data_IF_743704825487
#
_entry.id   IF_743704825487
#
_cell.length_a   1.000
_cell.length_b   1.000
_cell.length_c   1.000
_cell.angle_alpha   90.00
_cell.angle_beta   90.00
_cell.angle_gamma   90.00
#
_symmetry.space_group_name_H-M   'P 1'
#
loop_
_entity.id
_entity.type
_entity.pdbx_description
1 polymer ?
#
# COMPACT_ATOMS: atom_id res chain seq x y z
N UNK A 1 -15.94 14.48 -11.84
CA UNK A 1 -16.91 13.87 -12.18
C UNK A 1 -18.38 14.35 -11.91
N UNK A 2 -19.52 14.41 -12.36
CA UNK A 2 -20.63 15.27 -11.90
C UNK A 2 -21.19 14.54 -10.74
N UNK A 3 -21.54 15.05 -10.28
CA UNK A 3 -22.78 13.89 -8.49
C UNK A 3 -23.24 12.87 -8.88
N UNK A 4 -23.80 12.61 -10.14
CA UNK A 4 -25.31 12.17 -10.38
C UNK A 4 -24.22 10.94 -10.81
N UNK A 5 -23.26 10.93 -11.77
CA UNK A 5 -22.31 10.22 -12.59
C UNK A 5 -21.90 9.28 -11.03
N UNK A 6 -21.56 9.63 -10.00
CA UNK A 6 -20.60 9.46 -9.07
C UNK A 6 -21.58 8.49 -8.22
N UNK A 7 -23.19 8.78 -8.46
CA UNK A 7 -23.71 7.67 -7.60
C UNK A 7 -24.48 6.69 -8.49
N UNK A 8 -24.77 6.85 -9.74
CA UNK A 8 -24.79 5.68 -10.72
C UNK A 8 -23.35 4.81 -10.29
N UNK A 9 -22.06 4.69 -10.19
CA UNK A 9 -21.20 4.17 -10.46
C UNK A 9 -21.02 3.28 -8.83
N UNK A 10 -21.42 4.24 -7.73
CA UNK A 10 -21.55 3.56 -6.46
C UNK A 10 -22.71 2.74 -6.99
N UNK A 11 -23.86 2.49 -7.42
CA UNK A 11 -24.74 1.83 -7.39
C UNK A 11 -24.25 0.62 -8.05
N UNK A 12 -23.88 0.42 -9.18
CA UNK A 12 -23.23 -0.22 -10.48
C UNK A 12 -21.86 -1.49 -9.63
N UNK A 13 -21.23 -0.85 -8.46
CA UNK A 13 -20.27 -1.47 -7.60
C UNK A 13 -20.63 -1.92 -6.38
N UNK A 14 -21.63 -1.66 -6.08
CA UNK A 14 -22.75 -2.15 -4.96
C UNK A 14 -23.30 -3.50 -5.31
N UNK A 15 -23.69 -3.31 -6.69
CA UNK A 15 -24.88 -4.18 -7.64
C UNK A 15 -23.27 -5.29 -7.83
N UNK A 16 -22.54 -5.00 -8.24
CA UNK A 16 -20.91 -5.86 -8.58
C UNK A 16 -20.75 -6.71 -7.65
N UNK A 17 -20.76 -6.07 -6.40
CA UNK A 17 -19.91 -7.14 -5.42
C UNK A 17 -20.84 -7.81 -4.73
N UNK A 18 -22.58 -7.57 -4.87
CA UNK A 18 -23.65 -8.27 -4.45
C UNK A 18 -23.55 -9.88 -5.44
N UNK A 19 -23.68 -9.69 -6.77
CA UNK A 19 -23.03 -10.12 -7.76
C UNK A 19 -22.40 -11.40 -7.92
N UNK A 20 -20.89 -11.02 -6.85
CA UNK A 20 -19.70 -11.95 -6.73
C UNK A 20 -19.65 -12.67 -5.20
N UNK A 21 -20.65 -11.60 -4.47
CA UNK A 21 -21.13 -12.71 -3.33
C UNK A 21 -22.54 -13.68 -3.46
N UNK A 22 -23.16 -13.77 -4.02
CA UNK A 22 -23.97 -14.92 -5.44
C UNK A 22 -25.18 -14.36 -4.61
N UNK A 23 -25.50 -13.04 -4.11
CA UNK A 23 -26.50 -12.20 -3.72
C UNK A 23 -27.11 -11.43 -4.75
N UNK A 24 -28.68 -11.88 -4.70
CA UNK A 24 -29.74 -11.30 -5.26
C UNK A 24 -29.58 -10.04 -4.48
N UNK A 25 -30.41 -8.82 -4.79
CA UNK A 25 -30.85 -7.48 -4.63
C UNK A 25 -32.32 -8.06 -3.42
N UNK A 26 -32.42 -8.91 -3.01
CA UNK A 26 -33.62 -9.65 -2.16
C UNK A 26 -33.31 -9.50 -1.23
N UNK A 27 -31.79 -11.09 -1.83
CA UNK A 27 -31.09 -11.48 -0.58
C UNK A 27 -30.24 -11.00 0.25
N UNK A 28 -29.78 -9.52 -0.63
CA UNK A 28 -28.75 -8.56 0.26
C UNK A 28 -29.57 -8.15 0.62
N UNK A 29 -31.03 -7.13 0.88
CA UNK A 29 -31.84 -6.71 1.63
C UNK A 29 -31.93 -6.85 3.00
N UNK A 30 -32.36 -8.59 2.60
CA UNK A 30 -32.23 -8.94 3.95
C UNK A 30 -31.32 -9.77 4.86
N UNK A 31 -30.18 -9.67 3.81
CA UNK A 31 -28.48 -9.87 5.09
C UNK A 31 -28.43 -8.59 5.76
N UNK A 32 -28.89 -7.48 5.18
CA UNK A 32 -28.28 -6.50 5.50
C UNK A 32 -28.80 -5.47 6.52
N UNK A 33 -30.41 -5.82 6.46
CA UNK A 33 -31.53 -5.58 7.19
C UNK A 33 -32.12 -4.08 6.49
N UNK A 34 -32.34 -4.33 5.26
CA UNK A 34 -32.51 -3.20 4.55
C UNK A 34 -33.41 -2.89 3.79
N UNK A 35 -34.31 -2.17 3.49
CA UNK A 35 -35.62 -2.26 2.49
C UNK A 35 -35.54 -2.87 0.97
N UNK A 36 -36.08 -3.71 0.46
CA UNK A 36 -35.51 -4.03 -0.85
C UNK A 36 -35.77 -2.77 -1.87
N UNK A 37 -36.74 -2.07 -1.67
CA UNK A 37 -37.22 -1.01 -3.04
C UNK A 37 -36.13 -0.31 -2.60
N UNK A 38 -35.65 0.27 -1.10
CA UNK A 38 -34.59 1.08 -0.86
C UNK A 38 -33.44 0.63 -1.46
N UNK A 39 -32.79 -0.86 -1.64
CA UNK A 39 -31.88 -1.21 -2.62
C UNK A 39 -32.28 -0.99 -3.78
N UNK A 40 -33.18 -1.17 -4.54
CA UNK A 40 -32.98 -0.86 -5.42
C UNK A 40 -32.84 0.54 -6.28
N UNK A 41 -33.17 1.34 -5.46
CA UNK A 41 -33.56 2.97 -5.53
C UNK A 41 -31.66 3.43 -5.65
N UNK A 42 -30.65 2.74 -4.64
CA UNK A 42 -29.56 3.04 -5.11
C UNK A 42 -29.05 2.29 -5.43
N UNK A 43 -29.07 0.89 -6.28
CA UNK A 43 -28.35 0.39 -7.21
C UNK A 43 -28.30 1.30 -8.68
N UNK A 44 -29.44 1.30 -8.69
CA UNK A 44 -29.98 2.38 -9.68
C UNK A 44 -29.82 4.04 -10.00
N UNK A 45 -28.56 4.11 -9.19
CA UNK A 45 -28.16 5.37 -8.75
C UNK A 45 -29.45 6.50 -8.60
N UNK A 46 -30.93 6.07 -8.14
CA UNK A 46 -31.73 6.88 -7.65
C UNK A 46 -31.39 7.24 -6.03
N UNK A 47 -30.82 8.23 -6.08
CA UNK A 47 -30.18 8.15 -4.35
C UNK A 47 -29.70 9.82 -3.91
N UNK A 48 -29.09 9.57 -3.30
CA UNK A 48 -28.34 10.35 -2.61
C UNK A 48 -26.71 10.02 -2.17
N UNK A 49 -26.13 10.47 -2.44
CA UNK A 49 -24.44 9.44 -2.14
C UNK A 49 -24.45 9.00 -0.79
N UNK A 50 -24.86 9.79 0.48
CA UNK A 50 -24.95 9.26 1.24
C UNK A 50 -25.74 8.08 2.00
N UNK A 51 -26.27 7.45 0.71
CA UNK A 51 -27.58 6.80 1.10
C UNK A 51 -27.14 5.36 0.29
N UNK A 52 -25.65 5.61 -0.64
CA UNK A 52 -25.05 4.93 -1.00
C UNK A 52 -23.87 4.13 -0.42
N UNK A 53 -23.32 4.88 0.53
CA UNK A 53 -22.25 5.18 1.40
C UNK A 53 -23.15 4.22 2.59
N UNK A 54 -24.19 4.09 2.78
CA UNK A 54 -24.71 3.85 3.97
C UNK A 54 -24.87 2.23 4.03
N UNK A 55 -25.31 1.84 2.51
CA UNK A 55 -25.30 0.17 2.28
C UNK A 55 -23.75 -0.23 2.22
N UNK A 56 -23.36 0.27 1.86
CA UNK A 56 -21.54 -0.15 1.53
C UNK A 56 -21.33 -0.57 2.79
N UNK A 57 -20.99 0.24 3.96
CA UNK A 57 -21.23 0.07 5.57
C UNK A 57 -21.98 -1.07 5.42
N UNK A 58 -22.87 -1.09 5.91
CA UNK A 58 -24.12 -2.31 6.30
C UNK A 58 -23.42 -3.28 5.19
N UNK A 59 -22.82 -3.64 4.14
CA UNK A 59 -22.82 -4.97 3.48
C UNK A 59 -21.29 -5.17 3.68
N UNK A 60 -20.25 -4.30 4.80
CA UNK A 60 -18.64 -4.78 5.24
C UNK A 60 -19.03 -5.05 7.01
N UNK A 61 -20.54 -4.87 7.25
CA UNK A 61 -20.72 -4.94 8.72
C UNK A 61 -21.07 -6.78 8.54
N UNK A 62 -21.53 -7.18 7.52
CA UNK A 62 -21.89 -8.19 6.95
C UNK A 62 -20.97 -9.29 6.41
N UNK A 63 -20.52 -8.99 5.31
CA UNK A 63 -19.77 -9.48 4.27
C UNK A 63 -18.26 -9.62 4.63
N UNK A 64 -17.59 -10.60 4.60
CA UNK A 64 -16.29 -10.35 4.54
C UNK A 64 -15.54 -9.85 3.22
N UNK A 65 -15.72 -8.21 3.02
CA UNK A 65 -15.78 -7.35 2.18
C UNK A 65 -14.05 -6.14 2.19
N UNK A 66 -13.66 -6.28 0.77
CA UNK A 66 -12.95 -5.00 1.36
C UNK A 66 -13.70 -3.94 1.00
N UNK A 67 -14.22 -2.93 1.77
CA UNK A 67 -15.32 -1.68 1.85
C UNK A 67 -14.51 -0.55 0.81
N UNK A 68 -13.07 -0.61 1.04
CA UNK A 68 -12.34 0.36 0.22
C UNK A 68 -12.46 0.40 -1.17
N UNK A 69 -13.01 -0.75 -1.99
CA UNK A 69 -12.63 -1.22 -3.06
C UNK A 69 -13.95 -0.54 -4.09
N UNK A 70 -15.38 -0.78 -3.09
CA UNK A 70 -16.35 0.23 -3.08
C UNK A 70 -16.87 1.71 -3.35
N UNK A 71 -15.73 2.41 -2.61
CA UNK A 71 -15.22 3.51 -2.71
C UNK A 71 -14.77 4.58 -4.16
N UNK A 72 -15.75 5.13 -4.29
CA UNK A 72 -15.17 5.28 -5.83
C UNK A 72 -14.11 6.80 -5.37
N UNK A 73 -12.63 6.23 -6.48
CA UNK A 73 -11.69 7.33 -6.02
C UNK A 73 -11.75 7.43 -8.22
N UNK A 74 -11.24 9.02 -8.58
CA UNK A 74 -11.49 8.92 -9.91
C UNK A 74 -11.05 8.51 -10.48
N UNK A 75 -10.74 7.77 -11.94
CA UNK A 75 -9.55 7.39 -12.80
C UNK A 75 -8.20 8.36 -12.93
N UNK A 76 -7.43 8.06 -12.61
CA UNK A 76 -6.22 8.89 -12.73
C UNK A 76 -5.41 8.05 -13.99
N UNK A 77 -5.62 7.08 -14.68
CA UNK A 77 -4.87 6.34 -15.87
C UNK A 77 -5.09 6.99 -17.31
N UNK A 78 -4.81 7.37 -17.92
CA UNK A 78 -4.91 7.87 -19.02
C UNK A 78 -5.13 6.59 -20.02
N UNK A 79 -6.19 6.28 -20.76
CA UNK A 79 -6.12 5.17 -21.52
C UNK A 79 -5.49 4.13 -20.72
N UNK A 80 -5.93 3.57 -19.43
CA UNK A 80 -5.65 2.12 -18.68
C UNK A 80 -4.31 2.36 -18.13
N UNK A 81 -3.35 3.40 -18.72
CA UNK A 81 -1.85 3.32 -18.26
C UNK A 81 -1.63 4.47 -17.53
N UNK A 82 -0.18 4.38 -16.82
CA UNK A 82 0.21 5.42 -16.29
C UNK A 82 1.63 5.13 -16.28
N UNK A 83 2.57 6.26 -16.97
CA UNK A 83 3.93 5.76 -16.81
C UNK A 83 4.56 7.50 -16.28
N UNK A 84 5.57 6.83 -15.35
CA UNK A 84 6.58 7.59 -14.49
C UNK A 84 8.04 7.36 -14.97
N UNK A 85 8.60 8.67 -15.38
CA UNK A 85 10.44 7.95 -16.23
C UNK A 85 11.17 8.60 -15.04
N UNK A 86 12.54 7.87 -15.05
CA UNK A 86 13.11 7.95 -14.18
C UNK A 86 13.09 9.73 -13.62
N UNK A 87 13.35 10.83 -14.26
CA UNK A 87 13.33 11.89 -14.17
C UNK A 87 12.24 12.25 -13.29
N UNK A 88 10.97 12.20 -13.45
CA UNK A 88 10.26 12.34 -12.82
C UNK A 88 10.18 11.76 -11.28
N UNK A 89 10.38 10.49 -11.14
CA UNK A 89 10.86 10.42 -10.01
C UNK A 89 11.63 10.49 -8.81
N UNK A 90 13.09 10.78 -9.70
CA UNK A 90 13.97 11.52 -9.22
C UNK A 90 13.22 12.67 -8.80
N UNK A 91 12.41 13.45 -9.34
CA UNK A 91 12.47 15.13 -8.81
C UNK A 91 11.14 15.05 -7.74
N UNK A 92 10.50 13.69 -7.15
CA UNK A 92 10.03 13.28 -6.35
C UNK A 92 10.33 13.27 -4.61
N UNK A 93 11.96 13.15 -4.91
CA UNK A 93 12.80 12.60 -4.13
C UNK A 93 12.04 13.28 -2.59
N UNK A 94 12.35 12.36 -1.35
CA UNK A 94 11.89 12.51 0.18
C UNK A 94 12.95 11.76 1.21
N UNK A 95 13.64 12.77 1.48
CA UNK A 95 15.11 12.23 2.47
C UNK A 95 14.62 11.35 3.92
N UNK A 96 14.58 10.63 4.25
CA UNK A 96 14.05 10.28 5.55
C UNK A 96 15.46 9.94 6.47
N UNK A 97 15.48 10.68 7.41
CA UNK A 97 16.48 10.27 8.44
C UNK A 97 16.30 9.72 9.59
N UNK A 98 17.54 9.32 10.19
CA UNK A 98 17.88 8.32 11.18
C UNK A 98 18.85 9.29 12.47
N UNK A 99 18.78 8.55 13.15
CA UNK A 99 19.76 8.47 14.58
C UNK A 99 20.96 7.52 14.07
N UNK A 100 21.90 8.13 13.66
CA UNK A 100 22.85 6.94 13.53
C UNK A 100 23.68 6.99 14.93
N UNK A 101 24.81 5.94 15.06
CA UNK A 101 25.51 5.73 16.24
C UNK A 101 26.50 7.21 17.14
N UNK A 102 26.87 8.00 16.78
CA UNK A 102 27.06 9.29 17.19
C UNK A 102 25.70 10.39 18.06
N UNK A 103 24.33 10.02 18.24
CA UNK A 103 23.28 10.33 18.22
C UNK A 103 22.66 11.88 17.55
N UNK A 104 23.27 11.39 16.05
CA UNK A 104 23.14 12.90 14.92
C UNK A 104 21.93 12.37 14.14
N UNK A 105 21.30 12.91 13.58
CA UNK A 105 19.81 12.66 12.81
C UNK A 105 20.89 12.86 11.51
N UNK A 106 20.81 11.97 10.74
CA UNK A 106 21.77 11.63 9.02
C UNK A 106 20.85 10.84 8.12
N UNK A 107 20.25 11.41 6.74
CA UNK A 107 19.67 10.62 5.65
C UNK A 107 20.43 9.20 6.25
N UNK A 108 19.22 8.60 5.85
CA UNK A 108 18.60 7.00 5.92
C UNK A 108 18.36 6.42 4.95
N UNK A 109 17.47 7.03 4.20
CA UNK A 109 16.84 6.26 2.74
C UNK A 109 16.52 7.79 2.00
N UNK A 110 16.22 7.59 0.99
CA UNK A 110 15.66 8.67 0.24
C UNK A 110 14.30 7.76 -0.84
N UNK A 111 13.30 8.21 -0.40
CA UNK A 111 11.90 7.12 -1.06
C UNK A 111 11.79 8.72 -2.49
N UNK A 112 11.07 7.56 -3.52
CA UNK A 112 10.95 7.89 -4.52
C UNK A 112 9.44 6.98 -5.12
N UNK A 113 8.82 7.85 -5.65
CA UNK A 113 7.54 7.60 -6.38
C UNK A 113 7.73 6.92 -7.45
N UNK A 114 7.00 6.29 -7.84
CA UNK A 114 6.75 5.15 -8.73
C UNK A 114 5.60 5.43 -9.44
N UNK A 115 5.35 4.71 -10.90
CA UNK A 115 4.07 4.99 -11.32
C UNK A 115 2.91 3.97 -10.96
N UNK A 116 1.48 4.83 -10.05
CA UNK A 116 0.93 4.37 -9.64
C UNK A 116 -0.59 4.82 -9.65
N UNK A 117 -1.42 4.22 -9.74
CA UNK A 117 -3.19 4.82 -9.59
C UNK A 117 -3.46 4.88 -8.47
N UNK A 118 -4.11 6.25 -7.58
CA UNK A 118 -4.92 6.08 -6.71
C UNK A 118 -6.09 4.92 -6.32
N UNK A 119 -6.56 4.38 -7.55
CA UNK A 119 -7.17 2.84 -7.37
C UNK A 119 -6.29 1.73 -6.73
N UNK A 120 -5.06 1.80 -7.34
CA UNK A 120 -4.23 0.74 -7.01
C UNK A 120 -4.25 0.28 -5.76
N UNK A 121 -4.65 -1.29 -5.53
CA UNK A 121 -4.33 -1.60 -4.04
C UNK A 121 -3.19 -1.72 -3.46
N UNK A 122 -2.17 -1.29 -4.20
CA UNK A 122 -0.69 -1.36 -3.95
C UNK A 122 -0.03 -0.32 -4.27
N UNK A 123 0.93 0.34 -3.66
CA UNK A 123 1.64 1.67 -3.68
C UNK A 123 3.39 1.14 -3.72
N UNK A 124 3.65 1.11 -4.74
CA UNK A 124 5.02 0.62 -4.92
C UNK A 124 6.28 1.95 -4.86
N UNK A 125 6.80 2.03 -3.97
CA UNK A 125 7.97 2.94 -4.23
C UNK A 125 9.42 2.40 -4.23
N UNK A 126 10.17 3.58 -4.79
CA UNK A 126 11.91 3.08 -4.93
C UNK A 126 12.42 3.66 -3.15
N UNK A 127 12.93 2.89 -2.63
CA UNK A 127 13.87 3.42 -1.72
C UNK A 127 15.12 3.35 -1.71
N UNK A 128 16.21 4.42 -2.07
CA UNK A 128 17.79 4.09 -1.95
C UNK A 128 17.83 4.10 -1.13
N UNK A 129 19.08 3.41 -0.30
CA UNK A 129 20.09 2.66 0.70
C UNK A 129 21.18 4.00 0.62
N UNK A 130 20.80 5.21 1.77
CA UNK A 130 21.67 6.20 2.00
C UNK A 130 22.65 5.88 2.84
N UNK A 131 22.41 5.00 3.98
CA UNK A 131 23.06 4.16 4.98
C UNK A 131 23.95 3.16 4.89
N UNK A 132 25.34 3.25 4.99
CA UNK A 132 26.14 2.52 4.32
C UNK A 132 26.66 1.61 5.79
N UNK A 133 26.10 -0.03 6.40
CA UNK A 133 26.88 -1.01 6.96
C UNK A 133 27.73 -1.88 6.29
N UNK A 134 29.02 -1.87 6.01
CA UNK A 134 29.64 -2.89 5.13
C UNK A 134 29.83 -4.68 5.75
N UNK A 135 28.72 -4.65 6.78
CA UNK A 135 28.79 -5.83 7.69
C UNK A 135 27.42 -6.57 7.65
N UNK A 136 27.34 -7.59 8.09
CA UNK A 136 26.29 -8.14 8.29
C UNK A 136 25.79 -8.35 9.76
N UNK A 137 26.37 -7.77 10.88
CA UNK A 137 25.62 -7.83 12.21
C UNK A 137 24.99 -6.93 12.55
N UNK A 138 23.29 -7.66 12.82
CA UNK A 138 22.21 -6.89 13.25
C UNK A 138 22.11 -5.67 13.97
N UNK A 139 23.07 -6.02 15.20
CA UNK A 139 23.39 -5.10 16.29
C UNK A 139 24.16 -4.02 16.24
N UNK A 140 24.73 -3.65 14.91
CA UNK A 140 25.34 -2.59 14.61
C UNK A 140 25.09 -1.20 14.84
N UNK A 141 25.54 -0.17 15.25
CA UNK A 141 24.36 0.96 16.17
C UNK A 141 24.22 1.68 15.23
N UNK A 142 24.70 1.60 13.83
CA UNK A 142 24.29 2.73 12.52
C UNK A 142 22.84 1.85 12.28
N UNK A 143 22.62 0.67 12.41
CA UNK A 143 20.99 0.12 12.13
C UNK A 143 20.27 0.64 12.91
N UNK A 144 19.51 1.47 12.07
CA UNK A 144 17.80 2.27 12.42
C UNK A 144 16.81 1.41 12.31
N UNK A 145 16.20 0.44 12.98
CA UNK A 145 15.33 -0.29 12.99
C UNK A 145 13.87 0.54 12.89
N UNK A 146 12.80 0.73 11.93
CA UNK A 146 11.18 0.55 12.40
C UNK A 146 10.60 0.33 13.50
N UNK A 147 9.59 0.80 13.76
CA UNK A 147 9.09 -0.28 14.80
C UNK A 147 8.00 -1.44 14.01
N UNK A 148 8.24 -1.87 13.18
CA UNK A 148 7.16 -2.02 11.89
C UNK A 148 6.17 -1.32 11.39
N UNK A 149 5.49 -1.92 10.70
CA UNK A 149 3.57 -1.11 9.71
C UNK A 149 2.65 -2.48 9.59
N UNK A 150 1.51 -1.43 9.58
CA UNK A 150 0.06 -2.74 9.25
C UNK A 150 0.08 -3.37 8.03
N UNK A 151 1.05 -2.73 7.18
CA UNK A 151 0.78 -3.18 5.79
C UNK A 151 1.83 -4.54 5.63
N UNK A 152 1.40 -5.45 5.01
CA UNK A 152 2.31 -7.00 4.07
C UNK A 152 3.23 -5.81 2.76
N UNK A 153 4.63 -6.40 3.33
CA UNK A 153 5.25 -5.97 2.36
C UNK A 153 5.93 -6.99 1.31
N UNK A 154 6.18 -6.50 0.22
CA UNK A 154 6.69 -7.20 -0.79
C UNK A 154 8.29 -6.44 -1.46
N UNK A 155 9.62 -6.96 -1.07
CA UNK A 155 10.18 -5.47 -1.71
C UNK A 155 11.98 -6.75 -2.47
N UNK A 156 11.64 -6.00 -3.66
CA UNK A 156 12.39 -6.31 -4.69
C UNK A 156 13.96 -5.46 -4.15
N UNK A 157 15.14 -6.19 -4.63
CA UNK A 157 16.55 -5.51 -4.23
C UNK A 157 17.19 -5.25 -5.59
N UNK A 158 18.14 -4.07 -5.79
CA UNK A 158 18.64 -4.07 -6.48
C UNK A 158 20.05 -3.43 -5.86
N UNK A 159 21.20 -3.56 -6.14
CA UNK A 159 22.31 -3.56 -5.80
C UNK A 159 22.73 -4.37 -3.94
N UNK A 160 23.61 -3.69 -3.74
CA UNK A 160 24.32 -4.77 -2.43
C UNK A 160 23.82 -3.63 -0.54
N UNK A 161 22.30 -4.63 -0.60
CA UNK A 161 21.20 -4.64 0.38
C UNK A 161 21.61 -5.01 1.46
N UNK A 162 21.73 -4.71 3.17
CA UNK A 162 21.48 -5.50 4.00
C UNK A 162 20.12 -5.81 4.29
N UNK A 163 19.64 -6.24 4.86
CA UNK A 163 17.89 -6.79 4.68
C UNK A 163 18.31 -7.30 6.60
N UNK A 164 17.76 -6.04 7.46
CA UNK A 164 17.55 -6.12 9.07
C UNK A 164 16.15 -6.78 8.94
N UNK A 165 15.79 -7.72 10.28
CA UNK A 165 14.60 -8.07 11.07
C UNK A 165 14.85 -8.23 12.36
N UNK A 166 13.64 -7.99 13.23
CA UNK A 166 13.58 -8.24 14.06
C UNK A 166 12.29 -9.04 15.16
N UNK A 167 12.48 -10.32 15.46
CA UNK A 167 11.31 -11.28 16.05
C UNK A 167 11.72 -11.42 17.35
N UNK A 168 10.47 -11.56 18.34
CA UNK A 168 10.91 -11.75 19.97
C UNK A 168 12.27 -11.13 20.34
N UNK A 169 12.45 -9.98 20.02
CA UNK A 169 13.29 -9.61 20.70
C UNK A 169 14.90 -10.20 19.84
N UNK A 170 14.91 -10.90 19.05
CA UNK A 170 16.04 -11.31 18.24
C UNK A 170 16.38 -10.88 16.93
N UNK A 171 17.24 -10.48 16.46
CA UNK A 171 17.72 -9.57 15.16
C UNK A 171 18.49 -10.24 14.51
N UNK A 172 18.25 -9.99 13.39
CA UNK A 172 18.75 -11.20 12.44
C UNK A 172 19.08 -9.88 11.03
N UNK A 173 20.26 -10.72 9.83
CA UNK A 173 20.52 -9.69 8.98
C UNK A 173 20.74 -11.14 7.56
N UNK A 174 20.34 -10.75 6.45
CA UNK A 174 20.57 -11.06 5.39
C UNK A 174 21.55 -9.98 4.30
N UNK A 175 22.30 -10.49 3.48
CA UNK A 175 22.75 -9.84 2.49
C UNK A 175 21.95 -10.44 1.27
N UNK A 176 21.61 -9.24 0.56
CA UNK A 176 20.73 -9.24 -1.06
C UNK A 176 21.19 -8.67 -1.75
N UNK A 177 20.94 -9.01 -2.98
CA UNK A 177 21.44 -8.68 -4.29
C UNK A 177 20.22 -8.15 -5.54
N UNK A 178 20.85 -7.90 -6.40
CA UNK A 178 19.91 -7.71 -7.20
C UNK A 178 19.22 -8.62 -7.69
N UNK A 179 18.06 -8.90 -7.89
CA UNK A 179 17.26 -10.18 -8.16
C UNK A 179 17.07 -10.69 -6.99
N UNK A 180 17.35 -10.48 -5.94
CA UNK A 180 16.60 -11.07 -4.71
C UNK A 180 15.38 -10.71 -4.05
N UNK A 181 14.33 -11.73 -3.56
CA UNK A 181 13.21 -10.64 -2.98
C UNK A 181 12.95 -11.45 -1.23
N UNK A 182 12.02 -10.22 -1.02
CA UNK A 182 11.54 -10.73 0.90
C UNK A 182 10.25 -10.55 0.58
N UNK A 183 9.29 -11.06 1.51
CA UNK A 183 7.93 -10.73 1.82
C UNK A 183 8.13 -10.65 3.50
N UNK A 184 7.47 -9.70 4.06
CA UNK A 184 7.41 -9.02 5.33
C UNK A 184 5.85 -8.83 5.40
N UNK A 185 5.93 -10.05 6.90
CA UNK A 185 4.01 -10.06 7.79
C UNK A 185 4.12 -8.26 8.34
N UNK A 186 2.88 -7.92 8.55
CA UNK A 186 2.50 -7.09 9.53
C UNK A 186 3.36 -6.53 10.82
N UNK A 187 3.66 -5.70 11.29
CA UNK A 187 4.50 -6.03 12.81
C UNK A 187 5.91 -6.06 13.06
N UNK A 188 6.37 -6.50 12.55
CA UNK A 188 8.05 -6.51 12.88
C UNK A 188 8.83 -5.42 12.07
N UNK A 189 9.60 -5.45 13.17
CA UNK A 189 10.21 -4.16 12.88
C UNK A 189 11.76 -4.74 11.95
N UNK A 190 12.34 -3.61 11.20
CA UNK A 190 12.80 -4.16 10.35
C UNK A 190 13.30 -2.85 9.29
N UNK A 191 14.26 -3.40 8.75
CA UNK A 191 15.79 -1.58 8.39
C UNK A 191 16.14 -2.20 7.25
N UNK A 192 16.81 -1.47 6.24
CA UNK A 192 17.83 -1.87 4.86
C UNK A 192 18.90 -0.84 5.04
N UNK A 193 20.23 -1.44 4.44
CA UNK A 193 20.89 -0.13 4.53
C UNK A 193 21.87 -0.62 3.12
N UNK A 194 22.60 0.23 2.57
CA UNK A 194 23.54 -0.25 1.20
C UNK A 194 24.89 -1.26 2.14
N UNK A 195 25.16 -2.50 1.27
CA UNK A 195 26.54 -2.55 2.10
C UNK A 195 27.72 -2.29 1.72
N UNK A 196 28.32 -1.74 -0.17
CA UNK A 196 29.29 -1.07 -0.49
C UNK A 196 28.80 0.34 -0.70
N UNK A 197 30.07 1.19 -0.03
CA UNK A 197 29.87 2.58 -0.51
C UNK A 197 29.74 3.46 -1.76
N UNK A 198 30.28 2.64 -2.87
CA UNK A 198 31.23 2.43 -3.95
C UNK A 198 29.69 2.44 -4.96
N UNK A 199 29.02 1.36 -4.47
CA UNK A 199 27.81 1.02 -5.58
C UNK A 199 26.26 1.56 -5.15
N UNK A 200 25.06 1.85 -5.64
CA UNK A 200 24.20 2.31 -5.59
C UNK A 200 23.37 1.06 -5.00
N UNK A 201 22.27 1.20 -4.20
CA UNK A 201 21.68 0.22 -3.57
C UNK A 201 20.57 1.01 -2.93
N UNK A 202 19.29 -0.32 -4.12
CA UNK A 202 17.62 0.24 -3.57
C UNK A 202 17.09 -1.31 -3.70
N UNK A 203 15.79 -0.42 -3.71
CA UNK A 203 14.74 -1.85 -2.86
C UNK A 203 13.33 -0.82 -3.32
N UNK A 204 12.63 -1.95 -3.95
CA UNK A 204 11.32 -1.46 -4.60
C UNK A 204 10.28 -2.30 -3.42
N UNK A 205 10.32 -1.20 -2.63
CA UNK A 205 8.61 -1.99 -1.61
C UNK A 205 7.19 -1.69 -2.43
N UNK A 206 6.59 -2.83 -2.14
CA UNK A 206 5.18 -3.24 -2.57
C UNK A 206 4.32 -3.77 -1.26
#
# INVERSE_FOLDING_TARGET
MEKKQIIIDLGSRILSEANDLKRTISALSKDIDVDEDFVKKVVEGNCEIEESYGIIRKMGDVYSIDISDLFLLEEDCTGGVKIMKARASIDSSRIFNRINKDSLKTPYYEYRDTAMSRLSPFKPEWIKELRVVDNDNPNNPDVAYNNGHFMHQTTFFVGPVNFYWEVNGKKYCREMNTGDSNYITPYWPHSFTSRDPNKEAYILAI
#
